data_IF_322768053563
#
_entry.id   IF_322768053563
#
_cell.length_a   1.000
_cell.length_b   1.000
_cell.length_c   1.000
_cell.angle_alpha   90.00
_cell.angle_beta   90.00
_cell.angle_gamma   90.00
#
_symmetry.space_group_name_H-M   'P 1'
#
loop_
_entity.id
_entity.type
_entity.pdbx_description
1 polymer ?
#
# COMPACT_ATOMS: atom_id res chain seq x y z
N UNK A 1 9.65 4.07 22.32
CA UNK A 1 9.15 4.79 22.20
C UNK A 1 9.42 5.71 21.48
N UNK A 2 8.98 6.05 20.24
CA UNK A 2 10.08 6.56 19.58
C UNK A 2 9.11 8.18 19.44
N UNK A 3 10.41 9.32 19.96
CA UNK A 3 10.32 10.33 20.60
C UNK A 3 10.00 11.46 18.81
N UNK A 4 9.50 12.05 18.68
CA UNK A 4 9.53 13.21 17.26
C UNK A 4 10.78 13.66 17.37
N UNK A 5 11.42 14.24 18.06
CA UNK A 5 12.99 14.92 17.82
C UNK A 5 14.07 13.77 17.43
N UNK A 6 13.72 12.29 17.80
CA UNK A 6 14.24 11.34 17.21
C UNK A 6 14.17 11.01 15.80
N UNK A 7 12.76 10.49 15.82
CA UNK A 7 12.14 10.42 13.95
C UNK A 7 12.88 11.70 12.93
N UNK A 8 12.86 12.63 13.64
CA UNK A 8 13.31 14.12 13.20
C UNK A 8 14.90 13.88 12.34
N UNK A 9 15.57 13.79 13.33
CA UNK A 9 17.22 13.88 13.56
C UNK A 9 17.36 12.40 13.24
N UNK A 10 16.97 11.53 12.56
CA UNK A 10 16.76 10.35 12.21
C UNK A 10 16.97 10.62 10.54
N UNK A 11 15.85 11.53 10.17
CA UNK A 11 15.65 11.57 9.05
C UNK A 11 16.87 12.10 8.40
N UNK A 12 16.76 13.68 9.01
CA UNK A 12 17.83 14.60 8.37
C UNK A 12 19.36 13.70 8.38
N UNK A 13 19.59 12.50 9.17
CA UNK A 13 20.93 12.01 8.72
C UNK A 13 21.03 11.21 7.55
N UNK A 14 19.84 10.19 7.40
CA UNK A 14 19.27 9.58 6.21
C UNK A 14 19.37 10.30 5.05
N UNK A 15 18.75 11.47 5.09
CA UNK A 15 19.22 12.31 3.57
C UNK A 15 19.63 13.23 3.98
N UNK A 16 20.76 13.36 4.71
CA UNK A 16 21.93 13.99 4.29
C UNK A 16 22.91 12.97 3.61
N UNK A 17 22.84 11.82 4.12
CA UNK A 17 23.67 10.74 3.73
C UNK A 17 23.30 10.65 2.03
N UNK A 18 21.87 11.06 1.68
CA UNK A 18 21.59 10.45 0.55
C UNK A 18 21.63 11.56 -0.69
N UNK A 19 21.27 12.86 0.12
CA UNK A 19 21.62 13.98 -1.10
C UNK A 19 23.18 14.57 -1.18
N UNK A 20 24.10 13.71 -0.53
CA UNK A 20 25.40 13.70 -0.82
C UNK A 20 26.21 12.89 -1.93
N UNK A 21 25.13 12.66 -2.31
CA UNK A 21 25.32 11.00 -3.16
C UNK A 21 24.59 12.11 -5.00
N UNK A 22 23.97 13.11 -4.60
CA UNK A 22 23.13 13.40 -5.54
C UNK A 22 22.69 15.08 -5.33
N UNK A 23 23.13 15.75 -6.43
CA UNK A 23 22.69 17.23 -6.83
C UNK A 23 21.49 17.63 -6.96
N UNK A 24 20.76 18.88 -7.03
CA UNK A 24 19.75 19.84 -6.86
C UNK A 24 18.20 19.13 -7.03
N UNK A 25 17.89 18.71 -6.01
CA UNK A 25 17.18 17.83 -5.30
C UNK A 25 16.13 18.55 -4.68
N UNK A 26 14.99 18.59 -4.63
CA UNK A 26 13.58 19.74 -3.70
C UNK A 26 13.18 18.22 -2.93
N UNK A 27 13.23 18.12 -1.36
CA UNK A 27 13.01 17.15 -0.17
C UNK A 27 11.82 17.42 0.46
N UNK A 28 10.43 16.89 0.11
CA UNK A 28 9.40 16.44 1.33
C UNK A 28 9.98 15.29 2.07
N UNK A 29 9.22 15.71 3.38
CA UNK A 29 9.36 14.12 3.98
C UNK A 29 7.84 13.52 4.04
N UNK A 30 8.12 12.28 3.57
CA UNK A 30 6.78 11.17 4.11
C UNK A 30 7.11 10.02 4.17
N UNK A 31 5.98 10.01 5.53
CA UNK A 31 6.74 8.25 6.09
C UNK A 31 5.10 7.62 6.00
N UNK A 32 5.87 6.11 5.96
CA UNK A 32 4.73 5.01 6.45
C UNK A 32 4.53 4.65 8.08
N UNK A 33 3.19 4.58 8.45
CA UNK A 33 3.37 3.90 9.61
C UNK A 33 2.83 2.42 9.97
N UNK A 34 3.37 1.32 10.34
CA UNK A 34 2.64 0.37 10.62
C UNK A 34 2.34 0.09 11.93
N UNK A 35 1.12 -0.23 12.15
CA UNK A 35 0.61 -0.81 13.57
C UNK A 35 0.61 -1.94 13.36
N UNK A 36 0.23 -1.95 15.32
CA UNK A 36 -0.11 -3.52 15.68
C UNK A 36 -1.07 -4.22 14.84
N UNK A 37 -1.93 -3.68 14.83
CA UNK A 37 -3.44 -3.98 14.03
C UNK A 37 -3.25 -4.74 12.39
N UNK A 38 -1.94 -4.22 12.52
CA UNK A 38 -2.09 -4.27 10.63
C UNK A 38 -2.21 -3.79 9.95
N UNK A 39 -2.70 -2.44 10.30
CA UNK A 39 -2.78 -0.95 9.62
C UNK A 39 -1.36 -0.57 9.03
N UNK A 40 -1.67 0.63 8.30
CA UNK A 40 -0.59 1.15 7.39
C UNK A 40 -1.41 2.62 7.15
N UNK A 41 -0.57 3.61 8.11
CA UNK A 41 -1.28 5.02 7.56
C UNK A 41 0.30 6.07 6.58
N UNK A 42 -0.65 6.65 5.86
CA UNK A 42 0.45 7.56 5.42
C UNK A 42 0.75 9.17 5.79
N UNK A 43 1.92 9.53 6.00
CA UNK A 43 1.62 11.20 6.83
C UNK A 43 2.88 11.76 6.36
N UNK A 44 2.75 13.26 5.78
CA UNK A 44 3.54 14.07 5.10
C UNK A 44 3.99 14.44 6.89
N UNK A 45 3.66 14.27 7.93
CA UNK A 45 3.69 15.31 9.17
C UNK A 45 4.50 14.03 10.08
N UNK A 46 5.33 13.90 10.90
CA UNK A 46 6.53 13.60 12.12
C UNK A 46 5.21 12.98 12.77
N UNK A 47 4.78 13.92 13.34
CA UNK A 47 4.40 13.99 14.67
C UNK A 47 2.73 12.73 14.67
N UNK A 48 2.17 12.48 13.34
CA UNK A 48 1.44 11.74 12.72
C UNK A 48 2.14 10.47 11.91
N UNK A 49 3.16 10.61 12.06
CA UNK A 49 4.02 9.16 11.73
C UNK A 49 4.59 8.52 12.58
N UNK A 50 3.89 9.05 14.12
CA UNK A 50 4.52 8.37 15.48
C UNK A 50 3.44 8.29 16.18
N UNK A 51 2.38 8.95 15.60
CA UNK A 51 1.27 8.51 16.67
C UNK A 51 0.54 7.49 16.92
N UNK A 52 0.03 6.94 17.70
CA UNK A 52 -0.69 5.99 18.32
C UNK A 52 0.55 4.52 18.56
N UNK A 53 1.61 4.81 18.31
CA UNK A 53 2.60 4.16 18.82
C UNK A 53 2.67 2.81 17.69
N UNK A 54 3.10 3.60 16.34
CA UNK A 54 3.28 2.27 15.49
C UNK A 54 4.40 0.89 15.73
N UNK A 55 4.62 -0.39 14.57
CA UNK A 55 5.47 -0.87 15.47
C UNK A 55 6.61 -0.55 14.13
N UNK A 56 6.72 -0.18 13.50
CA UNK A 56 7.60 0.47 12.25
C UNK A 56 6.95 1.93 11.75
N UNK A 57 8.17 2.50 11.73
CA UNK A 57 8.15 4.07 10.51
C UNK A 57 9.25 3.99 9.47
N UNK A 58 8.30 4.25 8.37
CA UNK A 58 9.39 3.96 7.04
C UNK A 58 9.25 5.57 6.50
N UNK A 59 10.60 6.02 6.71
CA UNK A 59 10.75 7.51 6.10
C UNK A 59 11.53 7.28 4.76
N UNK A 60 10.47 8.26 3.79
CA UNK A 60 11.30 8.70 2.46
C UNK A 60 11.36 10.20 2.32
N UNK A 61 12.21 9.99 0.89
CA UNK A 61 12.41 11.30 0.38
C UNK A 61 11.20 11.63 -0.71
N UNK A 62 10.81 12.32 -0.91
CA UNK A 62 10.17 12.68 -2.37
C UNK A 62 10.73 13.58 -3.71
N UNK A 63 10.99 12.85 -4.43
CA UNK A 63 11.63 13.59 -5.95
C UNK A 63 10.11 14.02 -6.11
N UNK A 64 10.31 15.40 -6.85
CA UNK A 64 9.53 15.71 -7.67
C UNK A 64 9.68 16.43 -9.40
N UNK A 65 9.60 15.12 -10.29
CA UNK A 65 10.13 15.77 -11.71
C UNK A 65 8.89 16.27 -12.00
N UNK A 66 9.91 17.72 -12.64
CA UNK A 66 8.69 18.86 -13.33
C UNK A 66 8.41 18.83 -15.03
N UNK A 67 8.92 17.57 -15.51
CA UNK A 67 9.12 17.28 -17.09
C UNK A 67 7.83 16.86 -17.39
N UNK A 68 6.75 16.22 -16.89
CA UNK A 68 5.69 16.35 -17.47
C UNK A 68 4.31 15.91 -16.80
N UNK A 69 4.19 16.89 -15.89
CA UNK A 69 3.03 17.20 -14.24
C UNK A 69 3.59 16.57 -13.40
N UNK A 70 2.95 17.07 -12.33
CA UNK A 70 4.16 16.72 -10.67
C UNK A 70 3.68 15.30 -10.42
N UNK A 71 4.71 14.63 -11.26
CA UNK A 71 4.82 13.05 -10.76
C UNK A 71 5.90 13.18 -9.63
N UNK A 72 5.69 12.13 -8.46
CA UNK A 72 6.41 12.30 -7.38
C UNK A 72 7.12 10.59 -6.82
N UNK A 73 8.42 10.43 -6.99
CA UNK A 73 8.67 9.68 -6.73
C UNK A 73 9.26 9.48 -5.01
N UNK A 74 8.75 8.50 -4.58
CA UNK A 74 9.48 8.39 -2.81
C UNK A 74 9.77 7.41 -2.69
N UNK A 75 11.64 7.57 -2.76
CA UNK A 75 12.41 6.36 -2.54
C UNK A 75 12.79 6.68 -0.54
N UNK A 76 11.91 5.39 -0.38
CA UNK A 76 12.68 4.82 1.49
C UNK A 76 14.37 5.16 1.65
N UNK A 77 14.21 6.07 2.83
CA UNK A 77 15.48 6.21 3.05
C UNK A 77 16.22 5.78 4.45
N UNK A 78 14.86 5.28 5.46
CA UNK A 78 15.05 4.66 6.21
C UNK A 78 14.06 3.61 6.64
N UNK A 79 13.99 2.49 7.16
CA UNK A 79 13.29 1.68 8.27
C UNK A 79 13.20 1.89 9.98
N UNK A 80 12.71 2.27 10.65
CA UNK A 80 12.84 2.55 11.92
C UNK A 80 11.78 1.34 12.76
N UNK A 81 12.83 0.58 13.60
CA UNK A 81 11.78 -0.37 14.15
C UNK A 81 11.94 0.60 15.59
N UNK A 82 10.23 0.61 16.05
CA UNK A 82 9.62 1.18 17.27
C UNK A 82 10.00 0.55 19.01
N UNK A 83 10.16 -0.67 18.65
CA UNK A 83 10.59 -1.39 19.93
C UNK A 83 11.89 -1.43 20.42
N UNK A 84 13.10 -1.17 19.72
CA UNK A 84 14.63 -0.95 19.79
C UNK A 84 14.92 -0.21 19.82
N UNK A 85 14.44 1.49 18.91
CA UNK A 85 14.59 2.46 18.04
C UNK A 85 16.30 2.66 17.53
N UNK A 86 16.31 1.09 16.97
CA UNK A 86 17.29 0.65 15.87
C UNK A 86 16.81 1.19 14.34
N UNK A 87 18.21 1.70 14.00
CA UNK A 87 18.33 1.94 12.31
C UNK A 87 18.21 1.06 11.78
N UNK A 88 17.37 0.70 10.86
CA UNK A 88 17.56 -0.54 9.75
C UNK A 88 17.48 -0.25 8.12
N UNK A 89 17.58 -1.27 7.25
CA UNK A 89 17.65 -1.17 6.08
C UNK A 89 16.29 -1.81 5.49
N UNK A 90 16.20 -2.46 6.47
CA UNK A 90 14.47 -3.10 6.20
C UNK A 90 13.79 -3.53 7.25
N UNK A 91 12.82 -4.16 6.73
CA UNK A 91 11.62 -4.56 8.16
C UNK A 91 12.30 -6.08 7.98
N UNK A 92 11.95 -6.64 9.11
CA UNK A 92 12.24 -7.89 9.63
C UNK A 92 11.08 -8.49 9.95
N UNK A 93 10.39 -9.80 9.66
CA UNK A 93 9.34 -10.16 10.18
C UNK A 93 10.44 -11.86 10.69
N UNK A 94 9.63 -12.55 10.63
CA UNK A 94 10.13 -14.00 11.45
C UNK A 94 11.00 -14.91 10.38
N UNK A 95 11.02 -15.12 9.10
CA UNK A 95 11.83 -15.68 8.18
C UNK A 95 12.02 -14.39 6.91
N UNK A 96 12.03 -13.55 6.79
CA UNK A 96 12.19 -12.58 5.63
C UNK A 96 12.28 -11.34 6.23
N UNK A 97 12.97 -10.34 5.45
CA UNK A 97 13.29 -8.78 5.60
C UNK A 97 12.72 -8.33 4.49
N UNK A 98 12.06 -7.61 4.40
CA UNK A 98 11.37 -6.70 3.06
C UNK A 98 12.55 -5.30 3.75
N UNK A 99 12.90 -5.03 1.84
CA UNK A 99 13.71 -4.10 1.55
C UNK A 99 13.17 -3.64 0.45
N UNK A 100 13.93 -2.77 -0.06
CA UNK A 100 14.05 -1.89 -1.66
C UNK A 100 12.74 -1.51 -1.97
N UNK A 101 11.88 -1.15 -1.00
CA UNK A 101 10.29 -0.31 -1.72
C UNK A 101 10.61 0.24 -2.43
N UNK A 102 10.20 -0.10 -3.58
CA UNK A 102 9.75 1.55 -4.85
C UNK A 102 8.37 1.86 -4.69
N UNK A 103 8.23 3.36 -4.79
CA UNK A 103 7.23 4.23 -4.79
C UNK A 103 6.97 5.02 -5.45
N UNK A 104 5.76 4.90 -6.14
CA UNK A 104 5.35 5.98 -7.26
C UNK A 104 4.17 6.75 -6.98
N UNK A 105 4.39 8.33 -6.46
CA UNK A 105 3.48 8.96 -6.45
C UNK A 105 3.23 8.86 -5.06
N UNK A 106 4.18 8.06 -4.35
CA UNK A 106 3.95 8.32 -2.82
C UNK A 106 2.26 7.70 -2.34
N UNK A 107 2.13 6.99 -3.37
CA UNK A 107 0.36 5.89 -3.20
C UNK A 107 0.95 4.62 -4.09
N UNK A 108 1.46 4.65 -5.04
CA UNK A 108 1.40 3.16 -6.04
C UNK A 108 3.15 2.66 -5.36
N UNK A 109 2.98 1.48 -5.00
CA UNK A 109 4.18 0.53 -5.03
C UNK A 109 4.11 -0.01 -5.97
N UNK A 110 5.39 -0.07 -6.60
CA UNK A 110 5.91 -0.40 -8.03
C UNK A 110 6.91 -1.83 -7.72
N UNK A 111 7.31 -1.84 -7.09
CA UNK A 111 8.27 -3.16 -6.52
C UNK A 111 8.64 -3.17 -4.76
N UNK A 112 8.98 -4.53 -4.87
CA UNK A 112 9.75 -4.58 -3.60
C UNK A 112 10.91 -5.75 -3.00
N UNK A 113 11.33 -5.64 -2.57
CA UNK A 113 12.59 -7.54 -2.48
C UNK A 113 12.56 -7.58 -1.14
N UNK A 114 12.70 -9.21 -0.84
CA UNK A 114 12.74 -9.59 0.34
C UNK A 114 13.64 -10.81 0.26
N UNK A 115 14.10 -10.53 1.34
CA UNK A 115 15.53 -11.36 1.44
C UNK A 115 15.19 -12.66 3.19
N UNK A 116 15.54 -13.81 2.42
CA UNK A 116 15.52 -14.69 4.01
C UNK A 116 16.62 -14.06 4.85
N UNK A 117 16.03 -14.46 5.96
CA UNK A 117 17.18 -13.77 7.61
C UNK A 117 17.80 -15.32 7.22
N UNK A 118 17.81 -16.09 6.71
CA UNK A 118 18.58 -17.10 7.53
C UNK A 118 19.94 -17.23 6.06
N UNK A 119 19.70 -16.26 4.66
CA UNK A 119 20.41 -16.64 3.87
C UNK A 119 20.43 -15.06 3.13
N UNK A 120 21.10 -14.25 3.61
CA UNK A 120 21.58 -13.45 3.06
C UNK A 120 21.60 -13.16 1.42
N UNK A 121 22.01 -14.34 0.54
CA UNK A 121 22.50 -14.07 -1.02
C UNK A 121 21.17 -14.76 -1.68
N UNK A 122 20.07 -15.23 -0.85
CA UNK A 122 18.49 -15.36 -1.39
C UNK A 122 17.70 -14.25 -1.12
N UNK A 123 17.28 -13.60 -2.23
CA UNK A 123 16.56 -12.59 -2.60
C UNK A 123 15.18 -12.77 -3.74
N UNK A 124 14.28 -12.30 -3.37
CA UNK A 124 12.44 -12.67 -4.11
C UNK A 124 12.55 -10.94 -4.19
N UNK A 125 12.93 -10.81 -5.36
CA UNK A 125 12.28 -9.20 -5.78
C UNK A 125 11.31 -9.01 -6.85
N UNK A 126 10.00 -8.67 -6.94
CA UNK A 126 9.35 -8.55 -7.61
C UNK A 126 9.05 -7.15 -7.83
N UNK A 127 8.41 -6.92 -9.24
CA UNK A 127 7.55 -5.67 -9.77
C UNK A 127 6.39 -6.04 -10.21
N UNK A 128 5.86 -5.36 -9.29
CA UNK A 128 3.90 -5.09 -9.85
C UNK A 128 4.08 -4.37 -11.37
N UNK A 129 3.31 -5.14 -12.32
CA UNK A 129 3.15 -4.12 -13.48
C UNK A 129 2.02 -3.33 -13.76
N UNK A 130 2.40 -2.76 -13.92
CA UNK A 130 1.26 -1.20 -14.28
C UNK A 130 -0.18 -1.51 -14.35
N UNK A 131 -0.52 -2.57 -15.26
CA UNK A 131 -2.09 -2.80 -15.19
C UNK A 131 -2.64 -3.19 -14.18
N UNK A 132 -2.23 -3.59 -12.80
CA UNK A 132 -2.51 -3.80 -11.37
C UNK A 132 -3.01 -2.84 -10.59
N UNK A 133 -4.47 -2.66 -10.18
CA UNK A 133 -4.65 -0.88 -10.16
C UNK A 133 -4.76 -0.88 -8.79
N UNK A 134 -4.02 -1.84 -7.40
CA UNK A 134 -4.20 -1.67 -5.97
C UNK A 134 -2.56 -2.26 -5.91
N UNK A 135 -1.91 -1.14 -5.51
CA UNK A 135 -0.86 -1.01 -4.55
C UNK A 135 -0.21 -0.52 -3.87
N UNK A 136 -0.88 -0.33 -2.66
CA UNK A 136 -1.25 0.24 -1.71
C UNK A 136 0.16 0.11 -0.91
N UNK A 137 0.45 0.79 0.11
CA UNK A 137 1.39 0.42 1.56
C UNK A 137 0.87 -0.67 2.10
N UNK A 138 0.06 -0.68 2.10
CA UNK A 138 -1.26 -1.37 3.17
C UNK A 138 -1.00 -2.75 2.52
N UNK A 139 -1.32 -3.21 1.07
CA UNK A 139 -1.54 -4.90 0.60
C UNK A 139 -0.27 -4.79 0.29
N UNK A 140 0.75 -4.21 0.90
CA UNK A 140 2.03 -4.67 0.45
C UNK A 140 2.96 -5.15 1.89
N UNK A 141 2.04 -4.97 3.19
CA UNK A 141 2.33 -5.13 3.99
C UNK A 141 1.54 -6.37 4.31
N UNK A 142 0.45 -6.44 3.77
CA UNK A 142 -0.33 -7.93 4.28
C UNK A 142 -0.41 -9.33 3.25
N UNK A 143 0.60 -8.36 2.30
CA UNK A 143 1.62 -9.57 0.84
C UNK A 143 2.68 -9.97 1.75
N UNK A 144 3.23 -9.04 2.65
CA UNK A 144 4.63 -9.29 3.58
C UNK A 144 4.18 -10.35 4.59
N UNK A 145 3.15 -10.35 5.26
CA UNK A 145 2.64 -11.03 6.19
C UNK A 145 2.36 -12.21 6.14
N UNK A 146 1.28 -12.43 4.88
CA UNK A 146 1.05 -13.67 4.08
C UNK A 146 2.10 -14.59 3.87
N UNK A 147 3.03 -14.16 3.02
CA UNK A 147 4.41 -14.74 2.62
C UNK A 147 5.17 -14.94 3.69
N UNK A 148 5.32 -14.58 5.07
CA UNK A 148 5.82 -14.82 6.22
C UNK A 148 5.24 -15.85 7.22
N UNK A 149 3.76 -15.73 6.79
CA UNK A 149 3.13 -16.91 7.65
C UNK A 149 3.28 -18.12 6.57
N UNK A 150 3.42 -17.88 4.76
CA UNK A 150 3.08 -19.16 4.22
C UNK A 150 4.35 -19.58 3.37
N UNK A 151 5.38 -18.79 3.06
CA UNK A 151 6.77 -19.00 2.72
C UNK A 151 7.63 -19.26 3.41
N UNK A 152 8.52 -20.79 3.40
CA UNK A 152 9.93 -20.76 4.30
C UNK A 152 11.19 -20.93 2.89
N UNK A 153 11.06 -20.77 1.89
CA UNK A 153 11.84 -20.72 0.85
C UNK A 153 11.36 -19.16 -0.95
N UNK A 154 12.59 -18.95 -0.80
CA UNK A 154 12.70 -18.02 -1.95
C UNK A 154 11.63 -18.70 -3.81
N UNK A 155 11.52 -20.26 -3.45
CA UNK A 155 10.99 -20.73 -4.76
C UNK A 155 9.52 -21.00 -4.15
N UNK A 156 9.22 -21.08 -2.63
CA UNK A 156 7.70 -20.55 -2.58
C UNK A 156 7.13 -19.19 -2.95
N UNK A 157 7.85 -18.46 -2.04
CA UNK A 157 7.76 -16.89 -2.35
C UNK A 157 7.26 -16.36 -4.13
N UNK A 158 8.07 -17.16 -4.65
CA UNK A 158 7.83 -16.86 -6.25
C UNK A 158 6.45 -17.19 -6.70
N UNK A 159 5.92 -18.49 -6.42
CA UNK A 159 4.89 -19.25 -6.81
C UNK A 159 3.74 -18.50 -5.91
N UNK A 160 4.24 -17.85 -4.81
CA UNK A 160 3.16 -17.53 -3.69
C UNK A 160 2.57 -15.99 -4.29
N UNK A 161 3.75 -15.34 -4.74
CA UNK A 161 3.69 -14.31 -5.47
C UNK A 161 2.66 -13.99 -6.76
N UNK A 162 2.55 -15.28 -7.56
CA UNK A 162 1.93 -15.24 -8.32
C UNK A 162 -0.01 -16.06 -8.41
N UNK A 163 0.17 -17.05 -7.27
CA UNK A 163 -0.82 -16.71 -6.87
C UNK A 163 -2.06 -15.60 -6.02
N UNK A 164 -0.52 -14.85 -5.27
CA UNK A 164 -1.58 -13.35 -4.78
C UNK A 164 -2.28 -12.46 -5.74
N UNK A 165 -1.37 -12.35 -7.04
CA UNK A 165 -2.04 -11.66 -7.87
C UNK A 165 -2.76 -12.18 -8.68
N UNK A 166 -3.19 -13.33 -8.49
CA UNK A 166 -4.37 -14.27 -9.09
C UNK A 166 -5.53 -13.79 -8.32
N UNK A 167 -5.11 -14.07 -6.90
CA UNK A 167 -6.25 -14.17 -5.46
C UNK A 167 -6.95 -12.30 -5.69
N UNK A 168 -6.00 -11.34 -5.87
CA UNK A 168 -6.11 -9.88 -5.80
C UNK A 168 -7.51 -9.79 -7.71
N UNK A 169 -7.16 -10.24 -8.65
CA UNK A 169 -7.78 -10.07 -9.65
C UNK A 169 -8.88 -10.76 -9.36
N UNK A 170 -9.56 -11.76 -8.85
CA UNK A 170 -10.68 -12.48 -8.41
C UNK A 170 -10.86 -11.49 -7.50
N UNK A 171 -9.88 -11.22 -6.66
CA UNK A 171 -11.69 -9.62 -5.13
C UNK A 171 -11.97 -8.90 -6.15
N UNK A 172 -11.08 -8.17 -6.88
CA UNK A 172 -11.83 -6.72 -7.29
C UNK A 172 -12.88 -7.96 -8.62
N UNK A 173 -12.71 -8.68 -8.93
CA UNK A 173 -13.94 -9.01 -10.13
C UNK A 173 -14.73 -9.21 -9.37
N UNK A 174 -15.02 -10.07 -8.40
CA UNK A 174 -15.98 -10.49 -6.79
C UNK A 174 -16.63 -9.15 -7.03
N UNK A 175 -15.52 -8.05 -6.23
CA UNK A 175 -15.98 -6.77 -5.88
C UNK A 175 -17.05 -5.99 -7.11
N UNK A 176 -16.50 -6.15 -8.53
CA UNK A 176 -17.24 -5.36 -9.23
C UNK A 176 -18.89 -6.46 -9.65
N UNK A 177 -18.82 -7.66 -9.59
CA UNK A 177 -19.99 -8.26 -9.80
C UNK A 177 -20.99 -7.85 -8.48
N UNK A 178 -20.72 -7.85 -7.54
CA UNK A 178 -21.67 -7.29 -6.11
C UNK A 178 -22.43 -5.90 -6.81
N UNK A 179 -20.96 -4.82 -7.26
CA UNK A 179 -21.47 -3.49 -7.57
C UNK A 179 -23.13 -3.75 -8.62
N UNK A 180 -22.87 -4.76 -9.47
CA UNK A 180 -23.75 -5.15 -10.42
C UNK A 180 -24.99 -5.04 -10.65
N UNK A 181 -24.74 -6.42 -9.61
CA UNK A 181 -25.84 -7.06 -8.66
C UNK A 181 -26.98 -5.79 -7.50
N UNK A 182 -26.10 -5.35 -6.98
CA UNK A 182 -27.04 -4.06 -6.67
C UNK A 182 -27.31 -3.23 -7.40
N UNK A 183 -27.02 -2.83 -8.38
CA UNK A 183 -27.09 -1.90 -9.63
C UNK A 183 -28.98 -2.53 -10.25
N UNK A 184 -28.20 -3.86 -10.31
CA UNK A 184 -29.40 -4.65 -11.07
C UNK A 184 -30.93 -4.48 -10.44
N UNK A 185 -30.76 -4.88 -8.73
CA UNK A 185 -31.67 -4.47 -8.11
C UNK A 185 -32.14 -3.33 -7.78
N UNK A 186 -31.91 -2.24 -7.97
CA UNK A 186 -32.56 -0.77 -7.96
C UNK A 186 -33.27 -0.81 -9.08
N UNK A 187 -33.01 -1.28 -10.35
CA UNK A 187 -33.18 -1.24 -11.57
C UNK A 187 -35.00 -1.62 -11.47
N UNK A 188 -34.27 -3.42 -10.83
CA UNK A 188 -35.83 -4.18 -10.27
C UNK A 188 -36.79 -3.18 -9.93
N UNK A 189 -36.62 -2.91 -8.71
CA UNK A 189 -37.55 -2.16 -7.81
C UNK A 189 -38.05 -0.70 -8.85
N UNK A 190 -37.09 0.30 -9.20
CA UNK A 190 -37.61 1.09 -10.19
C UNK A 190 -38.95 0.52 -11.19
N UNK A 191 -38.60 -0.48 -12.13
CA UNK A 191 -39.15 -1.06 -12.68
C UNK A 191 -41.00 -1.66 -12.05
N UNK A 192 -40.41 -2.53 -10.98
CA UNK A 192 -41.67 -2.74 -9.88
C UNK A 192 -42.79 -1.54 -9.92
N UNK A 193 -42.14 -0.47 -9.43
CA UNK A 193 -42.78 0.94 -9.40
C UNK A 193 -43.52 1.63 -10.56
N UNK A 194 -42.80 1.48 -11.50
CA UNK A 194 -43.24 1.87 -12.83
C UNK A 194 -44.69 0.79 -13.40
N UNK A 195 -44.29 -0.03 -13.09
CA UNK A 195 -45.58 -1.25 -13.62
C UNK A 195 -46.82 -0.84 -13.06
N UNK A 196 -46.21 -0.31 -11.39
CA UNK A 196 -47.70 -0.48 -9.90
C UNK A 196 -48.21 0.96 -11.10
N UNK A 197 -47.57 2.28 -11.53
CA UNK A 197 -47.65 3.48 -11.84
C UNK A 197 -48.89 3.46 -13.13
N UNK A 198 -48.29 2.45 -13.94
CA UNK A 198 -49.34 2.39 -15.04
C UNK A 198 -50.28 1.33 -15.12
N UNK A 199 -50.16 0.55 -13.68
CA UNK A 199 -51.72 -0.12 -13.25
C UNK A 199 -52.59 1.07 -13.19
N UNK A 200 -52.06 1.98 -12.15
CA UNK A 200 -53.07 3.11 -11.66
C UNK A 200 -53.52 3.83 -12.60
N UNK A 201 -52.74 4.20 -13.51
CA UNK A 201 -53.32 5.36 -14.54
C UNK A 201 -54.02 4.62 -15.42
N UNK A 202 -54.07 3.37 -15.93
CA UNK A 202 -54.83 2.32 -16.44
C UNK A 202 -56.27 2.49 -16.13
N UNK A 203 -56.15 2.19 -14.28
CA UNK A 203 -57.36 1.94 -13.66
C UNK A 203 -58.32 3.32 -13.23
N UNK A 204 -57.34 4.59 -13.25
CA UNK A 204 -57.85 5.92 -13.43
C UNK A 204 -58.61 6.68 -14.85
N UNK A 205 -58.32 5.44 -16.47
CA UNK A 205 -58.52 5.75 -17.34
C UNK A 205 -60.13 5.23 -17.71
N UNK A 206 -60.17 4.51 -17.06
CA UNK A 206 -61.26 3.25 -16.95
C UNK A 206 -62.39 3.20 -15.80
N UNK A 207 -62.03 4.11 -15.04
CA UNK A 207 -63.64 4.40 -14.32
C UNK A 207 -63.83 5.73 -14.59
N UNK A 208 -63.36 6.40 -15.98
CA UNK A 208 -64.07 7.32 -16.82
C UNK A 208 -64.85 7.25 -18.02
#
# INVERSE_FOLDING_TARGET
>A
MIRIESLQSKYELAKSNFIANRENISVLPYHWSIYQNGQVKASGVPSQAVADNPIYVLSAYVHQYMKYGLTKDAYIIDYQNTSDESYSSSITLSNWKLCNIKVFNCELISGATFEMINDYKQEFTFYFDSATKFRSMQMLWDFALELDEHCKTIREAEVFYKYYLKKLELEQVNFTIEQYEKELSEERDLNIKYKRLLQKIEELISDN
#
